data_IF_594341768522
#
_entry.id   IF_594341768522
#
_cell.length_a   1.000
_cell.length_b   1.000
_cell.length_c   1.000
_cell.angle_alpha   90.00
_cell.angle_beta   90.00
_cell.angle_gamma   90.00
#
_symmetry.space_group_name_H-M   'P 1'
#
loop_
_entity.id
_entity.type
_entity.pdbx_description
1 polymer ?
#
# COMPACT_ATOMS: atom_id res chain seq x y z
N UNK A 1 -7.15 -12.34 -14.15
CA UNK A 1 -6.96 -10.50 -13.79
C UNK A 1 -5.90 -11.25 -13.60
N UNK A 2 -5.02 -9.79 -14.62
CA UNK A 2 -3.49 -10.10 -13.65
C UNK A 2 -3.26 -9.23 -12.48
N UNK A 3 -2.60 -10.02 -11.30
CA UNK A 3 -2.71 -9.51 -9.94
C UNK A 3 -2.17 -7.77 -10.27
N UNK A 4 -1.45 -7.47 -11.13
CA UNK A 4 -1.39 -5.73 -11.37
C UNK A 4 -2.69 -4.75 -11.93
N UNK A 5 -3.67 -5.57 -12.51
CA UNK A 5 -4.84 -5.22 -12.84
C UNK A 5 -5.80 -4.92 -11.22
N UNK A 6 -5.89 -5.74 -10.73
CA UNK A 6 -6.38 -5.95 -9.07
C UNK A 6 -5.91 -5.29 -8.23
N UNK A 7 -4.82 -4.82 -8.25
CA UNK A 7 -4.43 -3.70 -7.34
C UNK A 7 -4.49 -2.21 -8.01
N UNK A 8 -4.41 -2.68 -9.14
CA UNK A 8 -4.69 -1.01 -9.86
C UNK A 8 -6.62 -0.55 -9.63
N UNK A 9 -6.99 -1.93 -9.78
CA UNK A 9 -8.42 -1.23 -9.61
C UNK A 9 -8.61 -1.08 -7.95
N UNK A 10 -8.20 -1.87 -7.22
CA UNK A 10 -8.52 -1.82 -5.52
C UNK A 10 -8.30 -0.20 -5.27
N UNK A 11 -6.70 -0.02 -5.88
CA UNK A 11 -6.18 1.30 -5.47
C UNK A 11 -7.34 2.86 -5.72
N UNK A 12 -8.13 2.23 -7.01
CA UNK A 12 -8.76 3.41 -7.46
C UNK A 12 -10.03 3.79 -6.45
N UNK A 13 -10.26 2.36 -5.99
CA UNK A 13 -11.27 2.54 -5.36
C UNK A 13 -10.97 3.03 -4.05
N UNK A 14 -9.99 2.33 -3.57
CA UNK A 14 -9.44 3.35 -2.21
C UNK A 14 -9.15 4.81 -2.19
N UNK A 15 -8.80 5.01 -3.53
CA UNK A 15 -8.62 6.40 -3.78
C UNK A 15 -9.54 7.15 -3.72
N UNK A 16 -11.15 6.23 -3.89
CA UNK A 16 -12.27 7.41 -4.54
C UNK A 16 -12.82 7.47 -2.59
N UNK A 17 -12.89 6.35 -2.23
CA UNK A 17 -13.06 6.30 -0.64
C UNK A 17 -12.63 7.30 0.16
N UNK A 18 -10.97 7.38 0.06
CA UNK A 18 -10.53 8.46 0.81
C UNK A 18 -10.88 9.42 0.20
N UNK A 19 -11.04 10.17 -1.01
CA UNK A 19 -11.87 11.46 -1.26
C UNK A 19 -13.06 11.83 -0.37
N UNK A 20 -13.55 10.74 -0.24
CA UNK A 20 -15.22 11.03 0.66
C UNK A 20 -15.07 11.44 2.11
N UNK A 21 -13.60 11.31 2.35
CA UNK A 21 -13.04 11.52 4.12
C UNK A 21 -13.53 13.34 4.46
N UNK A 22 -13.47 13.40 5.11
CA UNK A 22 -12.74 14.87 5.67
C UNK A 22 -11.71 15.58 5.20
N UNK A 23 -11.29 16.69 4.91
CA UNK A 23 -10.10 17.29 4.26
C UNK A 23 -9.32 17.27 5.65
N UNK A 24 -8.36 16.12 6.01
CA UNK A 24 -7.53 16.67 6.70
C UNK A 24 -5.75 16.35 5.99
N UNK A 25 -4.70 16.82 6.80
CA UNK A 25 -3.64 16.41 6.37
C UNK A 25 -3.35 14.63 5.78
N UNK A 26 -3.82 14.19 6.77
CA UNK A 26 -3.85 13.12 6.85
C UNK A 26 -3.98 12.18 5.82
N UNK A 27 -5.78 12.57 5.40
CA UNK A 27 -5.92 11.96 4.28
C UNK A 27 -5.44 12.41 3.13
N UNK A 28 -4.77 13.37 3.05
CA UNK A 28 -3.74 14.48 1.74
C UNK A 28 -2.89 13.45 1.57
N UNK A 29 -2.26 13.18 2.59
CA UNK A 29 -0.87 11.93 2.78
C UNK A 29 -1.08 10.88 2.01
N UNK A 30 -2.32 10.52 2.76
CA UNK A 30 -3.21 8.83 2.39
C UNK A 30 -3.34 9.39 0.29
N UNK A 31 -4.25 9.81 0.45
CA UNK A 31 -4.22 10.28 -1.03
C UNK A 31 -2.74 10.34 -2.01
N UNK A 32 -1.80 11.30 -1.67
CA UNK A 32 -0.75 11.24 -2.20
C UNK A 32 -0.05 9.41 -2.30
N UNK A 33 -0.17 9.30 -1.51
CA UNK A 33 0.64 7.57 -1.37
C UNK A 33 0.02 6.82 -2.12
N UNK A 34 -1.18 6.79 -1.83
CA UNK A 34 -2.05 6.09 -3.46
C UNK A 34 -1.67 6.49 -4.62
N UNK A 35 -1.98 7.47 -4.76
CA UNK A 35 -1.32 8.36 -6.45
C UNK A 35 0.16 7.61 -6.87
N UNK A 36 1.01 8.01 -6.02
CA UNK A 36 2.42 7.30 -5.97
C UNK A 36 2.38 6.18 -6.49
N UNK A 37 1.98 5.26 -5.91
CA UNK A 37 2.02 3.78 -5.90
C UNK A 37 1.00 3.35 -7.37
N UNK A 38 -0.43 4.32 -7.76
CA UNK A 38 -1.26 3.62 -8.97
C UNK A 38 0.12 4.37 -10.34
N UNK A 39 0.65 5.72 -9.94
CA UNK A 39 1.75 5.98 -10.90
C UNK A 39 2.79 5.31 -10.88
N UNK A 40 3.27 4.33 -10.25
CA UNK A 40 4.38 3.74 -10.49
C UNK A 40 3.88 2.50 -11.39
N UNK A 41 2.40 1.83 -11.12
CA UNK A 41 1.58 0.62 -11.34
C UNK A 41 0.76 0.89 -12.71
N UNK A 42 1.37 1.96 -13.39
CA UNK A 42 -0.15 2.54 -14.53
C UNK A 42 0.66 2.28 -15.87
N UNK A 43 1.76 1.79 -15.90
CA UNK A 43 2.68 1.40 -16.93
C UNK A 43 2.05 -0.06 -17.29
N UNK A 44 2.14 -0.34 -18.60
CA UNK A 44 1.68 -1.65 -19.31
C UNK A 44 3.16 -2.56 -18.26
N UNK A 45 2.81 -3.92 -18.30
CA UNK A 45 4.03 -4.70 -17.53
C UNK A 45 4.99 -4.09 -15.87
N UNK A 46 4.18 -3.61 -15.33
CA UNK A 46 5.03 -3.36 -14.36
C UNK A 46 6.35 -4.70 -13.37
N UNK A 47 7.49 -4.89 -13.29
CA UNK A 47 7.89 -5.61 -12.87
C UNK A 47 7.49 -5.91 -11.64
N UNK A 48 7.30 -7.04 -10.50
CA UNK A 48 7.45 -7.26 -9.57
C UNK A 48 8.42 -6.66 -8.80
N UNK A 49 9.13 -6.61 -9.25
CA UNK A 49 10.32 -5.55 -8.27
C UNK A 49 9.62 -4.48 -7.80
N UNK A 50 9.36 -3.52 -8.78
CA UNK A 50 8.20 -2.12 -8.11
C UNK A 50 7.48 -2.73 -8.23
N UNK A 51 6.31 -3.13 -8.60
CA UNK A 51 5.42 -3.61 -7.16
C UNK A 51 5.17 -3.89 -6.00
N UNK A 52 6.40 -4.52 -5.84
CA UNK A 52 6.60 -4.52 -4.29
C UNK A 52 7.23 -3.59 -3.22
N UNK A 53 8.35 -2.81 -4.37
CA UNK A 53 8.71 -1.75 -3.59
C UNK A 53 7.56 -0.66 -3.19
N UNK A 54 7.03 -0.20 -4.08
CA UNK A 54 6.25 0.90 -4.03
C UNK A 54 4.77 0.35 -3.54
N UNK A 55 4.51 -0.79 -3.15
CA UNK A 55 3.47 -1.31 -2.40
C UNK A 55 4.01 -1.25 -1.17
N UNK A 56 5.09 -1.68 -0.48
CA UNK A 56 5.38 -1.78 0.68
C UNK A 56 5.78 0.10 1.35
N UNK A 57 5.66 0.27 0.28
CA UNK A 57 5.79 1.93 0.89
C UNK A 57 4.21 2.61 0.93
N UNK A 58 3.30 2.20 0.14
CA UNK A 58 1.93 2.63 0.22
C UNK A 58 1.51 1.85 1.19
N UNK A 59 2.19 0.83 1.41
CA UNK A 59 1.73 -0.31 2.72
C UNK A 59 2.15 0.42 4.41
N UNK A 60 3.04 0.79 4.29
CA UNK A 60 3.60 1.68 5.38
C UNK A 60 2.93 2.88 5.66
N UNK A 61 3.06 3.75 4.73
CA UNK A 61 2.34 5.01 4.96
C UNK A 61 0.81 5.30 5.50
N UNK A 62 0.09 4.09 4.95
CA UNK A 62 -1.04 3.85 5.45
C UNK A 62 -1.44 3.34 7.00
N UNK A 63 -0.02 2.74 7.24
CA UNK A 63 -0.55 2.40 8.43
C UNK A 63 0.04 2.79 9.54
N UNK A 64 0.82 3.98 9.37
CA UNK A 64 1.57 4.44 10.19
C UNK A 64 0.24 5.83 10.30
N UNK A 65 -0.79 6.34 9.44
CA UNK A 65 -1.52 7.00 9.23
C UNK A 65 -2.93 6.52 9.90
N UNK A 66 -2.96 5.17 9.98
CA UNK A 66 -3.91 4.16 10.69
C UNK A 66 -3.69 4.24 12.28
N UNK A 67 -2.54 3.79 12.88
CA UNK A 67 -1.71 3.70 14.25
C UNK A 67 -1.63 4.50 15.06
N UNK A 68 -0.07 4.74 14.95
CA UNK A 68 0.84 5.57 15.99
C UNK A 68 1.05 7.45 15.74
N UNK A 69 0.29 7.84 14.62
CA UNK A 69 0.05 8.90 14.55
C UNK A 69 -0.49 9.85 15.60
N UNK A 70 -0.29 11.25 16.08
CA UNK A 70 -1.18 12.01 16.29
C UNK A 70 -2.29 12.26 16.35
N UNK A 71 -2.51 12.13 14.38
CA UNK A 71 -3.45 12.69 14.02
C UNK A 71 -4.17 11.59 13.10
N UNK A 72 -4.74 10.44 13.40
CA UNK A 72 -5.26 9.02 12.76
C UNK A 72 -6.42 9.47 11.68
N UNK A 73 -5.62 8.77 10.41
CA UNK A 73 -7.39 8.95 9.82
C UNK A 73 -8.20 7.88 10.23
N UNK A 74 -8.72 8.14 10.08
CA UNK A 74 -10.07 7.08 10.24
C UNK A 74 -10.66 6.69 8.77
N UNK A 75 -10.30 5.34 9.10
CA UNK A 75 -10.92 4.62 7.89
C UNK A 75 -12.30 3.82 7.78
N UNK A 76 -13.52 3.83 7.81
CA UNK A 76 -14.38 2.68 7.68
C UNK A 76 -13.97 1.26 7.40
N UNK A 77 -14.96 0.32 7.94
CA UNK A 77 -14.64 -1.29 7.60
C UNK A 77 -13.85 -1.57 6.31
N UNK A 78 -15.00 -1.08 5.13
CA UNK A 78 -14.72 -1.62 3.91
C UNK A 78 -13.26 -0.89 3.07
N UNK A 79 -13.28 0.25 3.48
CA UNK A 79 -11.92 0.75 3.27
C UNK A 79 -10.54 0.16 4.09
N UNK A 80 -10.90 -0.20 5.37
CA UNK A 80 -10.01 -1.44 5.79
C UNK A 80 -9.86 -2.69 5.04
N UNK A 81 -10.84 -2.91 4.81
CA UNK A 81 -10.87 -4.52 3.99
C UNK A 81 -10.14 -4.41 2.72
N UNK A 82 -10.38 -3.11 2.27
CA UNK A 82 -10.02 -3.14 0.40
C UNK A 82 -8.36 -2.64 1.01
N UNK A 83 -7.86 -2.00 1.89
CA UNK A 83 -6.40 -2.03 1.87
C UNK A 83 -5.71 -3.54 2.69
N UNK A 84 -6.89 -4.28 3.48
CA UNK A 84 -5.69 -5.79 3.46
C UNK A 84 -5.60 -6.18 2.63
N UNK A 85 -6.57 -6.36 1.85
CA UNK A 85 -6.64 -6.91 0.18
C UNK A 85 -5.47 -6.57 -0.70
N UNK A 86 -5.49 -4.81 -0.86
CA UNK A 86 -4.08 -4.68 -1.05
C UNK A 86 -2.90 -5.25 -0.65
N UNK A 87 -2.72 -5.28 0.54
CA UNK A 87 -1.66 -5.66 1.64
C UNK A 87 -1.38 -7.11 0.81
N UNK A 88 -2.47 -8.07 1.18
CA UNK A 88 -1.92 -8.93 0.75
C UNK A 88 -1.74 -9.84 -0.46
N UNK A 89 -1.74 -8.94 -1.47
CA UNK A 89 -1.63 -8.99 -2.82
C UNK A 89 0.02 -8.80 -2.90
N UNK A 90 0.25 -7.85 -2.17
CA UNK A 90 1.90 -7.45 -2.29
C UNK A 90 2.39 -8.54 -1.38
N UNK A 91 3.54 -9.35 -2.23
CA UNK A 91 4.18 -10.36 -1.30
C UNK A 91 4.68 -9.68 -0.24
N UNK A 92 4.59 -9.49 0.85
CA UNK A 92 5.51 -10.09 2.15
C UNK A 92 6.83 -10.26 1.81
N UNK A 93 7.82 -9.50 1.38
CA UNK A 93 9.30 -10.08 0.76
C UNK A 93 9.08 -11.49 1.40
N UNK A 94 10.03 -12.49 0.08
CA UNK A 94 10.62 -13.33 0.72
C UNK A 94 11.68 -12.78 1.47
N UNK A 95 11.94 -13.93 2.61
CA UNK A 95 12.65 -13.49 3.78
C UNK A 95 13.99 -13.33 3.13
N UNK A 96 14.26 -12.05 2.74
CA UNK A 96 15.62 -11.32 2.40
C UNK A 96 15.89 -9.98 3.50
N UNK A 97 15.35 -10.57 4.80
CA UNK A 97 17.03 -10.72 5.75
C UNK A 97 17.64 -11.70 5.01
N UNK A 98 18.70 -11.25 4.37
CA UNK A 98 19.96 -12.39 4.19
C UNK A 98 20.31 -12.93 5.75
N UNK A 99 19.88 -13.60 6.90
CA UNK A 99 20.12 -14.35 7.86
C UNK A 99 21.54 -15.13 6.95
N UNK A 100 22.77 -13.99 6.55
CA UNK A 100 23.72 -14.75 6.86
C UNK A 100 24.02 -16.02 7.17
N UNK A 101 23.50 -17.36 6.96
CA UNK A 101 23.60 -18.42 7.89
C UNK A 101 25.64 -18.28 8.06
N UNK A 102 25.50 -17.92 9.06
CA UNK A 102 27.02 -17.98 9.88
C UNK A 102 27.02 -19.09 10.46
N UNK A 103 27.43 -20.54 9.87
CA UNK A 103 28.26 -21.53 11.11
C UNK A 103 28.73 -20.95 12.03
N UNK A 104 28.87 -20.43 12.95
CA UNK A 104 29.85 -20.34 14.16
C UNK A 104 29.93 -21.29 14.50
N UNK A 105 31.62 -22.09 13.95
CA UNK A 105 32.40 -22.95 14.77
C UNK A 105 32.79 -22.69 15.66
#
# INVERSE_FOLDING_TARGET
MNKQQKIQGDLNIFRTRLGMLENTNEKQRAIEATNDFLGAISKHEVSDLVLNAKGKMFIKEITILRGISTHKIDLDTQSVALFEEIRDLIPAAYNEVNTIFMPWG
#
